data_IF_325395939492
#
_entry.id   IF_325395939492
#
_cell.length_a   1.000
_cell.length_b   1.000
_cell.length_c   1.000
_cell.angle_alpha   90.00
_cell.angle_beta   90.00
_cell.angle_gamma   90.00
#
_symmetry.space_group_name_H-M   'P 1'
#
loop_
_entity.id
_entity.type
_entity.pdbx_description
1 polymer ?
#
# COMPACT_ATOMS: atom_id res chain seq x y z
N UNK A 1 24.29 -44.04 -43.21
CA UNK A 1 23.41 -43.25 -41.97
C UNK A 1 24.07 -43.97 -40.59
N UNK A 2 24.54 -42.84 -39.94
CA UNK A 2 24.99 -43.36 -38.97
C UNK A 2 24.65 -41.93 -37.95
N UNK A 3 23.45 -42.30 -36.93
CA UNK A 3 22.46 -41.16 -36.38
C UNK A 3 23.52 -40.50 -35.38
N UNK A 4 23.42 -38.71 -35.45
CA UNK A 4 23.58 -38.16 -34.37
C UNK A 4 23.01 -37.84 -33.17
N UNK A 5 23.10 -39.08 -31.84
CA UNK A 5 22.59 -38.60 -30.89
C UNK A 5 22.81 -37.08 -30.83
N UNK A 6 21.67 -36.24 -30.79
CA UNK A 6 21.40 -35.19 -30.25
C UNK A 6 20.94 -35.40 -28.64
N UNK A 7 21.41 -35.04 -27.58
CA UNK A 7 21.54 -35.01 -26.27
C UNK A 7 20.34 -33.46 -26.60
N UNK A 8 19.09 -33.80 -25.75
CA UNK A 8 18.39 -32.50 -25.89
C UNK A 8 18.67 -32.54 -24.25
N UNK A 9 19.05 -31.18 -23.55
CA UNK A 9 19.52 -30.81 -22.43
C UNK A 9 18.48 -29.79 -22.23
N UNK A 10 16.95 -30.88 -21.69
CA UNK A 10 15.68 -30.36 -21.20
C UNK A 10 16.24 -29.43 -20.02
N UNK A 11 16.52 -28.06 -20.03
CA UNK A 11 16.70 -27.39 -19.03
C UNK A 11 15.37 -27.07 -17.93
N UNK A 12 14.81 -28.03 -17.00
CA UNK A 12 14.06 -27.91 -16.97
C UNK A 12 13.68 -26.58 -15.48
N UNK A 13 13.42 -25.24 -15.93
CA UNK A 13 13.45 -23.93 -14.93
C UNK A 13 12.29 -24.69 -13.95
N UNK A 14 12.51 -25.46 -13.37
CA UNK A 14 11.58 -25.22 -11.91
C UNK A 14 11.31 -24.01 -11.22
N UNK A 15 9.90 -23.27 -11.68
CA UNK A 15 9.53 -21.85 -11.15
C UNK A 15 8.79 -22.58 -10.02
N UNK A 16 9.93 -22.81 -8.62
CA UNK A 16 9.08 -22.93 -7.51
C UNK A 16 8.07 -21.86 -7.11
N UNK A 17 7.07 -22.06 -6.97
CA UNK A 17 6.31 -20.86 -6.64
C UNK A 17 6.75 -20.85 -4.86
N UNK A 18 7.20 -19.61 -4.97
CA UNK A 18 7.19 -19.44 -3.62
C UNK A 18 5.74 -19.23 -2.58
N UNK A 19 5.04 -20.29 -1.84
CA UNK A 19 4.08 -20.15 -0.86
C UNK A 19 4.58 -19.44 0.14
N UNK A 20 4.00 -17.79 0.00
CA UNK A 20 4.22 -16.97 1.42
C UNK A 20 3.11 -17.51 1.77
N UNK A 21 3.53 -17.46 4.02
CA UNK A 21 2.28 -17.47 4.61
C UNK A 21 1.22 -16.46 4.79
N UNK A 22 0.45 -16.90 5.66
CA UNK A 22 -0.68 -15.27 5.45
C UNK A 22 0.39 -14.09 5.89
N UNK A 23 1.33 -14.18 6.65
CA UNK A 23 2.28 -13.00 7.36
C UNK A 23 3.15 -12.34 6.26
N UNK A 24 3.93 -13.11 5.86
CA UNK A 24 4.96 -13.07 4.92
C UNK A 24 4.71 -12.33 3.71
N UNK A 25 3.06 -12.53 2.89
CA UNK A 25 2.69 -12.03 1.91
C UNK A 25 2.38 -10.78 2.21
N UNK A 26 1.60 -10.63 3.55
CA UNK A 26 2.04 -8.76 3.92
C UNK A 26 2.97 -7.87 3.78
N UNK A 27 4.21 -8.79 4.10
CA UNK A 27 5.44 -8.20 4.04
C UNK A 27 5.95 -8.30 2.18
N UNK A 28 5.86 -9.02 1.66
CA UNK A 28 6.37 -9.10 0.25
C UNK A 28 4.94 -8.11 -0.10
N UNK A 29 3.90 -7.72 -0.05
CA UNK A 29 3.53 -6.87 -0.30
C UNK A 29 3.78 -4.66 -0.20
N UNK A 30 4.19 -5.10 1.30
CA UNK A 30 5.17 -3.66 1.09
C UNK A 30 6.36 -3.70 0.63
N UNK A 31 7.42 -4.80 0.80
CA UNK A 31 8.28 -4.82 -0.71
C UNK A 31 8.38 -4.73 -1.65
N UNK A 32 7.09 -4.81 -2.38
CA UNK A 32 6.53 -4.60 -3.58
C UNK A 32 6.05 -3.55 -4.41
N UNK A 33 5.82 -2.76 -3.04
CA UNK A 33 4.84 -0.77 -3.32
C UNK A 33 5.61 -0.41 -3.90
N UNK A 34 4.92 0.63 -4.44
CA UNK A 34 5.45 1.24 -5.67
C UNK A 34 6.10 2.86 -4.73
N UNK A 35 5.10 2.84 -3.29
CA UNK A 35 5.22 3.66 -2.04
C UNK A 35 6.53 3.36 -0.92
N UNK A 36 7.84 4.08 -1.52
CA UNK A 36 8.74 3.69 -0.42
C UNK A 36 8.72 4.04 0.76
N UNK A 37 8.02 4.38 1.95
CA UNK A 37 7.57 4.33 2.66
C UNK A 37 6.87 2.88 3.44
N UNK A 38 6.37 1.96 2.31
CA UNK A 38 5.84 1.22 2.60
C UNK A 38 6.63 0.02 2.63
N UNK A 39 7.97 0.51 1.70
CA UNK A 39 8.84 -0.25 1.43
C UNK A 39 9.73 -0.75 2.71
N UNK A 40 10.05 0.67 3.34
CA UNK A 40 10.68 0.99 4.57
C UNK A 40 10.20 0.23 5.73
N UNK A 41 8.34 0.17 5.54
CA UNK A 41 8.08 -0.97 6.73
C UNK A 41 8.05 -2.19 6.55
N UNK A 42 8.27 -2.45 5.52
CA UNK A 42 8.69 -4.19 5.00
C UNK A 42 10.06 -4.74 5.10
N UNK A 43 10.46 -3.36 5.36
CA UNK A 43 12.27 -3.43 5.51
C UNK A 43 12.36 -4.20 7.08
N UNK A 44 11.52 -2.60 7.87
CA UNK A 44 11.51 -2.87 9.46
C UNK A 44 10.85 -4.57 10.11
N UNK A 45 9.85 -4.67 9.12
CA UNK A 45 9.19 -5.91 9.54
C UNK A 45 10.02 -7.26 9.50
N UNK A 46 10.47 -7.30 8.28
CA UNK A 46 11.95 -7.86 8.16
C UNK A 46 13.11 -7.69 9.83
N UNK A 47 13.53 -7.12 9.67
CA UNK A 47 14.43 -6.81 10.76
C UNK A 47 13.87 -6.90 12.01
N UNK A 48 12.50 -6.98 12.33
CA UNK A 48 12.36 -7.19 13.57
C UNK A 48 11.70 -9.07 13.92
N UNK A 49 10.84 -9.38 12.50
CA UNK A 49 10.46 -10.68 12.76
C UNK A 49 11.65 -11.68 12.13
N UNK A 50 13.10 -11.63 11.61
CA UNK A 50 13.35 -12.56 11.24
C UNK A 50 12.59 -14.21 10.18
N UNK A 51 12.38 -13.69 9.47
CA UNK A 51 11.62 -14.90 8.97
C UNK A 51 12.33 -15.94 8.09
N UNK A 52 12.17 -16.82 8.18
CA UNK A 52 12.65 -18.20 7.55
C UNK A 52 12.62 -18.44 6.15
N UNK A 53 12.01 -17.86 5.29
CA UNK A 53 11.82 -17.91 4.25
C UNK A 53 12.63 -17.48 3.34
N UNK A 54 13.35 -18.17 2.06
CA UNK A 54 14.39 -17.65 1.48
C UNK A 54 13.96 -16.72 0.30
N UNK A 55 12.85 -17.01 0.11
CA UNK A 55 12.41 -16.53 -1.60
C UNK A 55 11.82 -14.88 -0.88
N UNK A 56 11.35 -14.62 0.75
CA UNK A 56 11.02 -13.26 0.90
C UNK A 56 12.47 -12.51 1.18
N UNK A 57 13.26 -12.90 1.83
CA UNK A 57 14.53 -12.37 1.93
C UNK A 57 15.25 -11.84 0.04
N UNK A 58 15.03 -13.05 -0.82
CA UNK A 58 15.45 -12.79 -2.16
C UNK A 58 14.05 -11.77 -2.79
N UNK A 59 13.42 -11.23 -2.39
CA UNK A 59 12.39 -10.58 -2.95
C UNK A 59 13.11 -8.82 -1.77
N UNK A 60 13.12 -8.91 -0.64
CA UNK A 60 14.13 -7.52 -0.31
C UNK A 60 15.26 -7.02 -0.84
N UNK A 61 15.76 -8.36 -1.07
CA UNK A 61 17.29 -8.09 -2.02
C UNK A 61 16.74 -7.67 -3.24
N UNK A 62 16.37 -8.34 -4.35
CA UNK A 62 15.63 -7.52 -5.54
C UNK A 62 15.05 -6.16 -5.41
N UNK A 63 14.55 -5.71 -4.24
CA UNK A 63 14.01 -4.42 -4.29
C UNK A 63 15.35 -3.39 -4.26
N UNK A 64 16.19 -3.82 -3.48
CA UNK A 64 17.26 -3.05 -3.44
C UNK A 64 17.90 -2.67 -4.78
N UNK A 65 17.84 -3.99 -5.56
CA UNK A 65 18.84 -3.91 -6.94
C UNK A 65 17.94 -3.01 -7.79
N UNK A 66 16.72 -3.37 -7.81
CA UNK A 66 15.50 -2.76 -8.63
C UNK A 66 15.47 -1.20 -8.15
N UNK A 67 15.45 -0.61 -6.67
CA UNK A 67 15.34 0.79 -6.44
C UNK A 67 16.92 1.60 -6.68
N UNK A 68 17.99 0.90 -7.02
CA UNK A 68 19.00 1.64 -7.18
C UNK A 68 19.28 2.00 -8.45
N UNK A 69 18.72 0.49 -9.40
CA UNK A 69 18.42 0.45 -11.31
C UNK A 69 17.77 1.74 -11.22
N UNK A 70 16.35 1.41 -10.90
CA UNK A 70 14.99 2.48 -11.63
C UNK A 70 15.11 3.47 -10.78
N UNK A 71 14.96 3.56 -9.66
CA UNK A 71 14.55 4.21 -8.33
C UNK A 71 14.70 5.80 -8.53
N UNK A 72 13.95 6.80 -7.98
CA UNK A 72 14.43 8.20 -7.96
C UNK A 72 15.11 8.79 -6.80
N UNK A 73 16.19 8.50 -7.22
CA UNK A 73 17.23 8.95 -6.32
C UNK A 73 17.30 10.60 -5.45
N UNK A 74 16.31 11.43 -5.93
CA UNK A 74 15.99 12.52 -5.52
C UNK A 74 15.13 12.34 -4.54
N UNK A 75 14.29 11.04 -4.18
CA UNK A 75 12.87 11.23 -3.62
C UNK A 75 13.90 11.14 -2.09
N UNK A 76 13.31 11.80 -0.98
CA UNK A 76 14.26 12.43 0.32
C UNK A 76 13.84 11.04 1.20
N UNK A 77 13.25 9.75 1.01
CA UNK A 77 12.37 8.80 1.59
C UNK A 77 13.60 7.59 0.97
N UNK A 78 14.28 7.78 -0.35
CA UNK A 78 15.26 6.42 -0.90
C UNK A 78 16.26 6.45 0.23
N UNK A 79 17.27 6.98 0.53
CA UNK A 79 18.37 7.08 1.07
C UNK A 79 17.88 6.13 2.52
N UNK A 80 16.82 5.91 3.13
CA UNK A 80 16.20 5.75 4.17
C UNK A 80 15.90 4.09 4.62
N UNK A 81 15.00 4.30 2.84
CA UNK A 81 14.68 2.60 2.73
C UNK A 81 15.80 2.07 2.87
N UNK A 82 16.23 2.37 1.15
CA UNK A 82 17.35 1.34 1.00
C UNK A 82 18.98 0.97 2.37
N UNK A 83 18.72 1.43 3.35
CA UNK A 83 19.41 1.54 4.21
C UNK A 83 18.96 0.40 5.31
N UNK A 84 17.25 0.95 5.33
CA UNK A 84 16.80 -0.28 6.38
C UNK A 84 16.96 -1.85 5.67
N UNK A 85 16.60 -1.82 4.08
CA UNK A 85 16.64 -3.17 3.51
C UNK A 85 17.79 -3.69 3.59
N UNK A 86 19.22 -2.47 3.29
CA UNK A 86 20.23 -3.06 3.26
C UNK A 86 20.54 -3.78 5.40
N UNK A 87 19.81 -2.95 6.19
CA UNK A 87 20.22 -3.42 7.46
C UNK A 87 19.82 -5.15 7.82
N UNK A 88 18.30 -4.74 7.19
CA UNK A 88 17.61 -6.16 7.42
C UNK A 88 17.82 -7.36 6.74
N UNK A 89 18.82 -7.23 5.39
CA UNK A 89 19.47 -8.22 4.82
C UNK A 89 20.56 -8.76 5.56
N UNK A 90 21.58 -7.75 6.30
CA UNK A 90 22.39 -7.80 6.72
C UNK A 90 21.89 -9.06 7.95
N UNK A 91 20.77 -8.69 8.94
CA UNK A 91 20.56 -9.19 10.06
C UNK A 91 20.29 -10.70 9.67
N UNK A 92 19.55 -11.31 8.40
CA UNK A 92 19.20 -12.63 7.70
C UNK A 92 20.50 -13.38 8.13
N UNK A 93 21.71 -12.86 7.84
CA UNK A 93 22.79 -13.42 8.09
C UNK A 93 23.25 -14.84 7.03
N UNK A 94 22.24 -14.54 6.21
CA UNK A 94 22.56 -15.06 4.69
C UNK A 94 23.78 -14.23 3.76
N UNK A 95 24.28 -15.00 3.43
CA UNK A 95 26.14 -14.98 2.79
C UNK A 95 25.63 -14.87 1.11
N UNK A 96 24.29 -15.79 0.95
CA UNK A 96 23.82 -15.90 -0.43
C UNK A 96 24.21 -14.06 -1.41
N UNK A 97 23.30 -12.75 -0.59
CA UNK A 97 23.39 -12.07 -0.70
C UNK A 97 24.76 -10.89 -0.69
N UNK A 98 26.03 -11.18 -0.60
CA UNK A 98 26.88 -10.81 0.00
C UNK A 98 27.60 -10.53 -1.77
N UNK A 99 27.18 -10.72 -2.75
CA UNK A 99 28.05 -10.59 -4.24
C UNK A 99 26.91 -9.00 -4.63
N UNK A 100 25.66 -9.54 -4.71
CA UNK A 100 24.61 -8.27 -4.33
C UNK A 100 24.90 -6.90 -3.60
N UNK A 101 25.33 -6.86 -2.54
CA UNK A 101 25.37 -5.63 -1.33
C UNK A 101 26.99 -5.30 -1.71
N UNK A 102 27.67 -6.31 -1.93
CA UNK A 102 28.96 -5.64 -2.83
C UNK A 102 28.86 -4.73 -3.91
N UNK A 103 28.15 -5.19 -4.79
CA UNK A 103 27.61 -4.48 -6.36
C UNK A 103 26.89 -3.09 -5.85
N UNK A 104 25.88 -3.56 -5.08
CA UNK A 104 25.11 -2.27 -5.01
C UNK A 104 25.67 -1.06 -3.55
N UNK A 105 26.89 -1.69 -2.98
CA UNK A 105 27.46 -0.33 -2.37
C UNK A 105 28.90 0.73 -3.35
N UNK A 106 29.12 -0.56 -4.41
CA UNK A 106 29.80 0.57 -5.59
C UNK A 106 29.09 1.45 -6.23
N UNK A 107 27.52 1.36 -6.12
CA UNK A 107 26.70 1.95 -7.00
C UNK A 107 26.08 3.51 -5.77
N UNK A 108 26.45 3.04 -4.47
CA UNK A 108 26.06 3.94 -3.40
C UNK A 108 26.49 5.01 -3.33
N UNK A 109 25.74 6.50 -3.75
CA UNK A 109 25.89 7.97 -3.83
C UNK A 109 26.09 8.50 -2.51
N UNK A 110 25.43 8.32 -1.48
CA UNK A 110 25.23 9.14 0.39
C UNK A 110 26.48 7.70 1.18
N UNK A 111 26.72 8.75 1.59
CA UNK A 111 27.34 8.22 3.31
C UNK A 111 26.99 7.27 3.72
N UNK A 112 25.70 7.71 4.13
CA UNK A 112 24.27 7.17 4.93
C UNK A 112 24.35 5.79 3.87
N UNK A 113 24.05 5.25 2.82
CA UNK A 113 23.51 4.08 2.56
C UNK A 113 25.04 3.29 2.06
N UNK A 114 25.76 3.97 1.89
CA UNK A 114 27.27 3.30 2.12
C UNK A 114 27.90 2.76 3.46
N UNK A 115 27.20 3.50 4.25
CA UNK A 115 27.51 2.48 5.80
C UNK A 115 26.45 1.53 6.30
N UNK A 116 25.78 1.61 5.35
CA UNK A 116 24.25 0.43 5.85
C UNK A 116 24.70 -0.81 5.15
N UNK A 117 24.98 -0.31 4.00
CA UNK A 117 25.55 -1.99 3.15
C UNK A 117 26.97 -2.32 3.64
N UNK A 118 28.16 -1.52 4.33
CA UNK A 118 29.14 -2.03 4.49
C UNK A 118 28.78 -3.07 5.97
N UNK A 119 27.88 -1.95 6.88
CA UNK A 119 27.27 -3.08 7.79
C UNK A 119 26.72 -4.27 7.96
N UNK A 120 25.80 -4.09 6.76
CA UNK A 120 25.05 -5.44 5.72
C UNK A 120 26.04 -6.68 5.75
N UNK A 121 27.47 -6.32 4.67
CA UNK A 121 28.54 -7.24 4.39
C UNK A 121 28.70 -8.17 5.58
N UNK A 122 29.39 -6.77 6.54
CA UNK A 122 29.90 -7.27 7.64
C UNK A 122 28.91 -9.08 8.31
N UNK A 123 28.02 -8.51 8.97
CA UNK A 123 26.77 -9.52 9.04
C UNK A 123 26.40 -10.88 8.46
N UNK A 124 26.32 -10.61 6.93
CA UNK A 124 26.70 -12.13 6.43
C UNK A 124 27.60 -12.70 6.94
N UNK A 125 26.84 -14.07 7.25
CA UNK A 125 27.78 -15.45 7.54
C UNK A 125 27.37 -16.71 6.44
N UNK A 126 28.03 -17.53 6.11
CA UNK A 126 28.22 -18.42 4.97
C UNK A 126 27.89 -18.59 3.90
N UNK A 127 29.68 -18.09 3.11
CA UNK A 127 29.43 -17.79 1.92
C UNK A 127 29.41 -18.76 0.99
N UNK A 128 29.35 -19.76 1.72
CA UNK A 128 28.81 -21.32 0.54
C UNK A 128 27.86 -21.53 -0.22
N UNK A 129 26.62 -20.32 0.40
CA UNK A 129 25.39 -20.20 -0.48
C UNK A 129 25.20 -19.63 -2.23
N UNK A 130 24.65 -20.89 -2.59
CA UNK A 130 24.32 -20.24 -4.31
C UNK A 130 24.10 -18.60 -3.78
N UNK A 131 25.20 -17.87 -4.88
CA UNK A 131 24.96 -16.41 -4.54
C UNK A 131 23.44 -15.81 -5.58
N UNK A 132 22.72 -14.87 -4.48
CA UNK A 132 21.20 -14.16 -5.58
C UNK A 132 21.82 -13.33 -6.67
N UNK A 133 21.02 -13.79 -7.82
CA UNK A 133 21.31 -13.13 -8.90
C UNK A 133 19.25 -12.20 -9.17
N UNK A 134 20.33 -10.70 -9.22
CA UNK A 134 18.95 -10.14 -9.61
C UNK A 134 18.61 -10.10 -10.99
N UNK A 135 19.51 -10.11 -11.65
CA UNK A 135 18.83 -10.03 -13.22
C UNK A 135 18.33 -11.15 -13.73
N UNK A 136 18.35 -12.16 -13.55
CA UNK A 136 17.27 -13.06 -13.87
C UNK A 136 16.32 -13.81 -12.65
N UNK A 137 15.95 -12.81 -11.21
CA UNK A 137 14.91 -12.79 -10.80
C UNK A 137 14.06 -12.31 -11.10
N UNK A 138 12.96 -12.68 -11.30
CA UNK A 138 11.28 -12.30 -11.70
C UNK A 138 10.54 -12.45 -10.25
N UNK A 139 10.38 -11.34 -10.02
CA UNK A 139 9.54 -10.79 -9.00
C UNK A 139 7.77 -11.57 -9.47
N UNK A 140 7.93 -13.01 -9.69
CA UNK A 140 6.18 -13.56 -9.38
C UNK A 140 6.28 -13.45 -7.83
N UNK A 141 6.08 -12.50 -7.18
CA UNK A 141 4.83 -12.80 -6.38
C UNK A 141 3.99 -13.26 -6.65
N UNK A 142 4.22 -14.83 -6.84
CA UNK A 142 3.06 -15.34 -6.93
C UNK A 142 2.19 -14.99 -5.60
N UNK A 143 1.44 -14.40 -5.56
CA UNK A 143 0.61 -14.15 -4.56
C UNK A 143 -0.41 -15.45 -3.97
N UNK A 144 0.60 -16.44 -2.85
CA UNK A 144 0.47 -17.39 -2.73
C UNK A 144 -1.33 -17.51 -2.86
N UNK A 145 -1.54 -18.40 -3.08
CA UNK A 145 -2.78 -18.29 -4.19
C UNK A 145 -3.79 -19.03 -2.40
N UNK A 146 -4.31 -17.96 -1.38
CA UNK A 146 -4.07 -18.29 -0.03
C UNK A 146 -6.03 -19.11 -0.19
N UNK A 147 -6.03 -20.24 0.78
CA UNK A 147 -7.00 -20.68 1.25
C UNK A 147 -7.88 -19.92 1.21
N UNK A 148 -9.05 -19.27 0.11
CA UNK A 148 -9.75 -18.51 0.31
C UNK A 148 -10.36 -17.98 1.57
N UNK A 149 -9.85 -17.32 2.96
CA UNK A 149 -10.81 -17.27 3.43
C UNK A 149 -11.22 -15.66 3.44
N UNK A 150 -12.24 -15.74 2.74
CA UNK A 150 -13.27 -14.65 2.10
C UNK A 150 -13.54 -14.27 3.42
N UNK A 151 -13.10 -12.45 3.81
CA UNK A 151 -13.68 -11.22 4.28
C UNK A 151 -14.67 -11.43 4.63
N UNK A 152 -16.09 -11.50 5.52
CA UNK A 152 -17.09 -11.54 5.81
C UNK A 152 -17.74 -10.04 6.82
N UNK A 153 -18.38 -9.76 6.63
CA UNK A 153 -18.72 -8.81 7.82
C UNK A 153 -18.53 -9.02 8.98
N UNK A 154 -19.16 -10.46 9.40
CA UNK A 154 -19.15 -10.84 10.79
C UNK A 154 -17.99 -11.50 11.33
N UNK A 155 -17.17 -11.84 10.40
CA UNK A 155 -15.62 -11.53 11.35
C UNK A 155 -14.98 -10.16 11.03
N UNK A 156 -15.49 -9.40 10.24
CA UNK A 156 -14.41 -8.50 10.02
C UNK A 156 -15.13 -7.76 11.47
N UNK A 157 -16.12 -7.88 12.22
CA UNK A 157 -17.06 -7.17 13.60
C UNK A 157 -15.91 -7.76 14.69
N UNK A 158 -15.56 -9.15 14.52
CA UNK A 158 -15.57 -10.37 15.60
C UNK A 158 -13.68 -9.82 15.44
N UNK A 159 -13.40 -9.02 14.80
CA UNK A 159 -11.73 -8.03 15.01
C UNK A 159 -11.64 -7.14 16.23
N UNK A 160 -10.73 -7.16 17.28
CA UNK A 160 -10.62 -6.92 18.48
C UNK A 160 -9.51 -5.74 18.48
N UNK A 161 -9.19 -4.36 19.31
CA UNK A 161 -8.04 -3.78 19.61
C UNK A 161 -7.53 -4.62 20.07
N UNK A 162 -5.92 -4.93 20.27
CA UNK A 162 -4.79 -5.73 20.62
C UNK A 162 -5.11 -7.14 20.39
N UNK A 163 -5.52 -7.30 18.98
CA UNK A 163 -5.62 -8.78 17.99
C UNK A 163 -4.83 -8.79 17.46
N UNK A 164 -4.02 -10.25 17.64
CA UNK A 164 -2.49 -9.94 16.55
C UNK A 164 -2.95 -9.97 15.09
N UNK A 165 -1.94 -9.90 14.22
CA UNK A 165 -2.21 -10.33 12.48
C UNK A 165 -2.43 -11.21 12.60
N UNK A 166 -1.47 -12.10 12.54
CA UNK A 166 -2.16 -13.80 12.42
C UNK A 166 -3.79 -13.68 12.91
N UNK A 167 -3.99 -13.24 13.95
CA UNK A 167 -5.59 -13.46 14.25
C UNK A 167 -6.45 -12.93 13.16
N UNK A 168 -6.23 -11.65 12.65
CA UNK A 168 -6.79 -10.94 11.71
C UNK A 168 -6.71 -11.71 10.09
N UNK A 169 -5.54 -11.95 9.93
CA UNK A 169 -5.19 -12.83 9.19
C UNK A 169 -6.22 -14.38 8.66
N UNK A 170 -6.33 -15.04 10.06
CA UNK A 170 -7.40 -15.83 9.83
C UNK A 170 -8.37 -15.97 10.01
N UNK A 171 -9.15 -14.51 10.44
CA UNK A 171 -10.34 -14.32 10.55
C UNK A 171 -11.03 -14.23 8.77
N UNK A 172 -10.00 -13.14 8.45
CA UNK A 172 -10.47 -12.25 7.42
C UNK A 172 -9.65 -12.60 5.76
N UNK A 173 -8.54 -13.54 6.00
CA UNK A 173 -7.84 -14.00 4.41
C UNK A 173 -6.43 -12.86 4.30
N UNK A 174 -6.69 -12.63 3.45
CA UNK A 174 -5.33 -11.63 2.72
C UNK A 174 -5.87 -10.31 2.50
N UNK A 175 -5.91 -9.42 3.31
CA UNK A 175 -5.93 -8.02 3.10
C UNK A 175 -5.88 -7.85 1.49
N UNK A 176 -7.24 -6.96 0.53
CA UNK A 176 -6.58 -6.18 -0.66
C UNK A 176 -5.92 -4.90 -0.47
N UNK A 177 -5.53 -4.83 0.48
CA UNK A 177 -4.66 -3.72 0.22
C UNK A 177 -3.74 -3.96 1.82
N UNK A 178 -2.33 -3.06 1.34
CA UNK A 178 -1.33 -3.01 2.75
C UNK A 178 -0.17 -2.25 2.44
N UNK A 179 -0.40 -1.07 3.62
CA UNK A 179 0.69 0.02 3.49
C UNK A 179 0.59 0.45 5.13
N UNK A 180 0.72 1.73 5.46
CA UNK A 180 0.48 2.11 6.18
C UNK A 180 0.20 3.25 6.91
N UNK A 181 0.12 3.51 8.29
CA UNK A 181 -0.83 4.67 8.80
C UNK A 181 0.86 5.48 9.02
N UNK A 182 0.75 6.62 9.05
CA UNK A 182 1.62 7.67 9.40
C UNK A 182 0.88 8.54 10.44
N UNK A 183 1.19 8.92 11.77
CA UNK A 183 0.53 9.57 12.71
C UNK A 183 1.71 10.00 13.02
N UNK A 184 2.05 11.66 13.23
CA UNK A 184 2.63 12.87 14.39
C UNK A 184 1.94 13.23 15.12
N UNK A 185 2.56 12.97 16.40
CA UNK A 185 2.21 14.47 17.48
C UNK A 185 3.04 15.03 18.04
N UNK A 186 2.85 16.23 18.56
CA UNK A 186 3.52 16.75 19.10
C UNK A 186 3.81 16.90 20.67
N UNK A 187 4.48 16.12 21.00
CA UNK A 187 4.96 15.76 22.36
C UNK A 187 5.25 17.30 23.07
N UNK A 188 5.07 18.26 24.30
CA UNK A 188 6.05 19.13 25.27
C UNK A 188 7.46 18.47 25.29
N UNK A 189 8.16 19.55 24.80
CA UNK A 189 9.77 19.08 25.16
C UNK A 189 10.30 18.19 24.74
N UNK A 190 9.65 17.09 24.20
CA UNK A 190 9.87 15.48 22.93
C UNK A 190 10.34 16.36 21.71
N UNK A 191 9.19 16.87 21.36
CA UNK A 191 8.64 17.55 19.67
C UNK A 191 8.09 16.86 19.17
N UNK A 192 8.45 16.40 18.08
CA UNK A 192 7.61 15.28 17.07
C UNK A 192 7.71 14.41 16.54
N UNK A 193 7.12 13.96 17.52
CA UNK A 193 7.03 12.02 17.25
C UNK A 193 6.63 11.69 15.96
N UNK A 194 6.76 10.98 15.26
CA UNK A 194 6.42 9.96 13.72
C UNK A 194 6.10 8.46 13.81
N UNK A 195 5.20 7.98 14.14
CA UNK A 195 4.65 6.74 14.27
C UNK A 195 3.94 6.10 12.89
N UNK A 196 4.15 4.78 12.43
CA UNK A 196 4.88 3.99 11.21
C UNK A 196 4.21 2.69 11.30
N UNK A 197 2.67 2.55 11.32
CA UNK A 197 2.14 1.25 11.85
C UNK A 197 1.48 0.76 10.52
N UNK A 198 1.22 -0.33 10.20
CA UNK A 198 0.87 -0.82 9.33
C UNK A 198 -0.87 -0.78 9.21
N UNK A 199 -1.12 -0.59 7.78
CA UNK A 199 -1.73 -0.60 7.45
C UNK A 199 -2.66 -2.02 6.85
N UNK A 200 -3.97 -2.58 6.91
CA UNK A 200 -4.82 -3.66 6.13
C UNK A 200 -6.20 -2.99 5.93
N UNK A 201 -6.30 -3.25 4.33
CA UNK A 201 -7.66 -3.33 3.65
C UNK A 201 -8.43 -3.74 3.22
N UNK A 202 -9.39 -4.20 3.48
CA UNK A 202 -10.04 -5.24 3.09
C UNK A 202 -11.80 -4.80 2.52
N UNK A 203 -11.75 -4.68 1.28
CA UNK A 203 -12.62 -4.38 0.40
C UNK A 203 -14.42 -4.52 1.21
N UNK A 204 -15.24 -3.58 1.08
CA UNK A 204 -16.31 -3.09 1.43
C UNK A 204 -16.54 -3.58 2.70
N UNK A 205 -15.48 -3.88 3.70
CA UNK A 205 -15.67 -3.83 5.14
C UNK A 205 -14.74 -2.61 6.01
N UNK A 206 -13.77 -2.63 5.87
CA UNK A 206 -12.61 -1.35 6.27
C UNK A 206 -11.20 -1.32 6.18
N UNK A 207 -10.03 -0.69 6.92
CA UNK A 207 -8.98 -1.08 7.17
C UNK A 207 -8.78 -0.98 8.82
N UNK A 208 -7.93 -1.54 9.05
CA UNK A 208 -7.54 -1.86 10.54
C UNK A 208 -5.76 -1.21 10.18
N UNK A 209 -5.49 -0.24 11.66
CA UNK A 209 -3.94 -0.22 11.64
C UNK A 209 -3.96 -1.16 13.06
N UNK A 210 -2.59 -1.18 12.42
CA UNK A 210 -1.27 -2.59 13.28
C UNK A 210 -0.48 -1.78 13.87
N UNK A 211 0.08 -1.67 15.17
CA UNK A 211 0.93 -0.87 15.85
C UNK A 211 1.76 -2.03 16.36
N UNK A 212 3.11 -2.22 15.49
CA UNK A 212 4.32 -3.00 16.20
C UNK A 212 4.94 -2.94 17.66
N UNK A 213 4.56 -3.91 18.58
CA UNK A 213 4.53 -3.96 19.83
C UNK A 213 5.52 -5.05 20.24
N UNK A 214 6.58 -5.08 20.34
CA UNK A 214 7.54 -5.80 21.03
C UNK A 214 7.85 -7.12 20.07
N UNK A 215 7.61 -8.11 19.77
CA UNK A 215 7.18 -9.34 18.86
C UNK A 215 6.31 -9.51 17.32
N UNK A 216 4.96 -8.46 17.94
CA UNK A 216 3.81 -8.70 17.32
C UNK A 216 3.16 -7.52 16.87
N UNK A 217 2.57 -7.49 15.48
CA UNK A 217 1.73 -6.29 15.21
C UNK A 217 0.30 -6.60 16.01
N UNK A 218 -0.27 -5.86 16.55
CA UNK A 218 -1.57 -5.34 17.31
C UNK A 218 -2.33 -4.82 16.59
N UNK A 219 -3.31 -5.10 16.47
CA UNK A 219 -4.99 -3.83 16.42
C UNK A 219 -4.78 -2.79 17.11
N UNK A 220 -4.29 -1.75 16.50
CA UNK A 220 -4.37 -0.56 17.32
C UNK A 220 -6.03 0.08 17.43
N UNK A 221 -6.40 0.30 16.18
CA UNK A 221 -7.39 0.73 15.65
C UNK A 221 -7.98 0.33 14.34
N UNK A 222 -9.51 0.19 14.17
CA UNK A 222 -10.50 -0.22 13.54
C UNK A 222 -11.37 1.10 12.87
N UNK A 223 -11.46 0.50 11.75
CA UNK A 223 -12.10 1.57 10.59
C UNK A 223 -13.01 1.20 9.51
N UNK A 224 -14.55 1.07 9.46
CA UNK A 224 -15.24 0.98 8.49
C UNK A 224 -15.09 1.49 6.80
N UNK A 225 -14.78 0.57 6.04
CA UNK A 225 -14.47 1.77 4.83
C UNK A 225 -16.06 1.32 4.59
N UNK A 226 -16.14 2.56 3.82
CA UNK A 226 -17.72 3.14 2.85
C UNK A 226 -17.72 1.30 1.49
N UNK A 227 -19.05 1.25 1.70
CA UNK A 227 -19.42 0.27 0.50
C UNK A 227 -19.03 0.05 -0.79
N UNK A 228 -18.15 0.92 -0.89
CA UNK A 228 -17.42 0.72 -2.30
C UNK A 228 -16.62 -0.53 -2.87
N UNK A 229 -17.71 -1.15 -3.75
CA UNK A 229 -17.27 -2.30 -4.26
C UNK A 229 -15.82 -2.15 -5.13
N UNK A 230 -14.82 -2.29 -4.85
CA UNK A 230 -13.99 -1.60 -5.60
C UNK A 230 -12.85 -2.83 -6.36
N UNK A 231 -13.99 -3.99 -6.48
CA UNK A 231 -13.02 -5.62 -7.54
C UNK A 231 -12.82 -5.33 -8.85
N UNK A 232 -13.64 -4.18 -9.55
CA UNK A 232 -13.29 -3.68 -10.95
C UNK A 232 -12.10 -2.82 -10.55
N UNK A 233 -11.14 -2.79 -9.87
CA UNK A 233 -9.98 -1.91 -9.82
C UNK A 233 -8.84 -2.60 -10.17
N UNK A 234 -8.14 -2.31 -10.33
CA UNK A 234 -6.51 -2.68 -11.44
C UNK A 234 -5.98 -2.76 -9.54
N UNK A 235 -5.13 -4.33 -9.68
CA UNK A 235 -4.13 -4.21 -8.01
C UNK A 235 -3.38 -3.26 -7.94
N UNK A 236 -2.64 -2.60 -8.62
CA UNK A 236 -1.67 -1.25 -8.33
C UNK A 236 -2.56 -0.06 -7.81
N UNK A 237 -3.86 0.10 -8.59
CA UNK A 237 -4.30 1.34 -7.59
C UNK A 237 -5.84 1.27 -6.65
N UNK A 238 -5.65 -0.48 -5.75
CA UNK A 238 -6.48 -0.94 -4.84
C UNK A 238 -5.87 -0.30 -3.49
N UNK A 239 -4.39 -0.43 -2.96
CA UNK A 239 -4.26 0.35 -1.89
C UNK A 239 -4.50 1.95 -2.02
N UNK A 240 -4.14 2.34 -3.11
CA UNK A 240 -3.88 4.03 -2.87
C UNK A 240 -5.87 4.56 -3.12
N UNK A 241 -6.85 3.63 -3.68
CA UNK A 241 -8.31 3.75 -3.54
C UNK A 241 -8.93 3.43 -2.29
N UNK A 242 -8.20 2.75 -1.69
CA UNK A 242 -9.07 2.19 -0.38
C UNK A 242 -8.40 3.41 0.76
N UNK A 243 -7.48 4.22 0.60
CA UNK A 243 -7.14 5.37 1.54
C UNK A 243 -7.83 6.56 0.67
N UNK A 244 -8.11 6.71 -0.18
CA UNK A 244 -8.31 7.62 -0.82
C UNK A 244 -9.72 7.91 -0.46
N UNK A 245 -10.76 6.39 -0.24
CA UNK A 245 -12.47 6.14 -0.11
C UNK A 245 -12.24 6.09 1.47
N UNK A 246 -11.14 6.36 2.25
CA UNK A 246 -11.71 6.06 3.66
C UNK A 246 -12.02 6.98 4.35
N UNK A 247 -12.69 7.06 5.89
CA UNK A 247 -13.14 7.82 6.41
C UNK A 247 -12.16 8.82 7.53
N UNK A 248 -10.36 8.17 7.02
CA UNK A 248 -9.53 9.48 8.05
C UNK A 248 -9.04 9.88 7.13
N UNK A 249 -9.04 11.87 7.70
CA UNK A 249 -8.69 12.75 6.86
C UNK A 249 -7.36 13.00 6.15
N UNK A 250 -6.38 12.02 7.13
CA UNK A 250 -5.04 12.12 6.70
C UNK A 250 -4.38 11.17 6.04
N UNK A 251 -4.95 10.12 5.77
CA UNK A 251 -4.82 9.30 4.95
C UNK A 251 -5.45 9.54 3.22
N UNK A 252 -7.02 10.09 3.18
CA UNK A 252 -7.36 10.93 2.20
C UNK A 252 -6.78 11.92 1.75
N UNK A 253 -5.87 12.99 2.58
CA UNK A 253 -5.04 13.91 1.96
C UNK A 253 -3.77 13.48 1.81
N UNK A 254 -2.83 12.25 2.25
CA UNK A 254 -1.89 11.85 1.63
C UNK A 254 -2.27 11.45 0.48
N UNK A 255 -3.43 10.58 0.13
CA UNK A 255 -3.38 9.43 -0.86
C UNK A 255 -3.63 10.59 -1.79
N UNK A 256 -4.36 12.11 -1.73
CA UNK A 256 -4.70 12.44 -2.51
C UNK A 256 -3.68 13.12 -3.39
N UNK A 257 -2.74 13.27 -2.53
CA UNK A 257 -2.02 14.27 -2.83
C UNK A 257 -0.23 13.13 -4.02
N UNK A 258 -0.85 12.05 -3.35
CA UNK A 258 -0.23 10.71 -4.39
C UNK A 258 -0.45 10.59 -5.70
N UNK A 259 -1.79 10.34 -5.77
CA UNK A 259 -2.99 10.23 -6.90
C UNK A 259 -2.31 11.35 -7.77
N UNK A 260 -2.33 12.81 -7.30
CA UNK A 260 -1.80 13.96 -8.11
C UNK A 260 -0.65 13.86 -8.91
N UNK A 261 0.71 13.22 -8.34
CA UNK A 261 1.71 13.14 -8.76
C UNK A 261 1.61 11.50 -9.28
N UNK A 262 0.77 10.76 -9.66
CA UNK A 262 0.77 9.76 -10.57
C UNK A 262 -0.78 10.23 -11.97
N UNK A 263 0.17 9.84 -12.99
CA UNK A 263 -1.12 9.41 -14.25
C UNK A 263 -1.86 8.33 -14.16
N UNK A 264 -3.29 8.81 -12.46
CA UNK A 264 -4.47 8.12 -12.54
C UNK A 264 -5.27 8.37 -13.59
N UNK A 265 -5.12 7.30 -14.84
CA UNK A 265 -6.12 7.04 -15.90
C UNK A 265 -7.66 5.75 -15.69
N UNK A 266 -6.71 5.18 -14.75
CA UNK A 266 -7.96 3.95 -14.35
C UNK A 266 -8.89 4.50 -14.12
N UNK A 267 -10.40 3.80 -14.62
CA UNK A 267 -11.46 4.80 -14.89
C UNK A 267 -12.43 3.90 -13.89
N UNK A 268 -12.34 2.96 -13.27
CA UNK A 268 -12.86 2.22 -12.33
C UNK A 268 -12.13 2.66 -10.85
N UNK A 269 -11.40 3.51 -10.16
CA UNK A 269 -10.38 4.21 -9.42
C UNK A 269 -11.36 5.43 -9.51
N UNK A 270 -11.32 6.09 -10.48
CA UNK A 270 -11.99 7.61 -10.62
C UNK A 270 -13.25 7.62 -10.57
N UNK A 271 -14.02 6.85 -10.98
CA UNK A 271 -15.48 6.12 -10.93
C UNK A 271 -15.93 6.07 -9.39
N UNK A 272 -15.38 5.53 -8.72
CA UNK A 272 -15.02 5.25 -6.87
C UNK A 272 -14.67 6.55 -6.52
N UNK A 273 -13.84 7.37 -7.19
CA UNK A 273 -13.60 9.01 -5.80
C UNK A 273 -14.45 9.69 -6.34
N UNK A 274 -15.63 9.77 -7.59
CA UNK A 274 -16.31 10.39 -8.23
C UNK A 274 -17.50 10.21 -7.07
N UNK A 275 -17.73 9.18 -7.51
CA UNK A 275 -18.93 8.18 -6.32
C UNK A 275 -19.11 8.37 -4.80
N UNK A 276 -17.36 8.62 -4.41
CA UNK A 276 -17.38 9.17 -2.87
C UNK A 276 -17.59 10.29 -2.78
N UNK A 277 -17.02 10.61 -3.72
CA UNK A 277 -17.04 12.71 -3.29
C UNK A 277 -18.92 13.21 -3.27
N UNK A 278 -19.59 12.28 -4.27
CA UNK A 278 -21.37 12.52 -4.14
C UNK A 278 -21.87 11.96 -2.95
N UNK A 279 -21.17 10.96 -2.31
CA UNK A 279 -22.13 10.52 -1.22
C UNK A 279 -21.80 11.44 0.09
N UNK A 280 -20.42 11.71 -0.09
CA UNK A 280 -19.93 12.63 1.19
C UNK A 280 -20.16 13.79 1.22
N UNK A 281 -20.55 14.59 0.00
CA UNK A 281 -21.07 16.03 -0.02
C UNK A 281 -21.66 16.56 1.18
N UNK A 282 -22.47 16.12 1.58
CA UNK A 282 -23.35 16.81 2.51
C UNK A 282 -22.73 17.25 4.80
N UNK A 283 -21.41 16.56 4.02
CA UNK A 283 -20.35 16.46 5.55
C UNK A 283 -20.76 18.30 5.82
N UNK A 284 -20.72 18.18 7.21
CA UNK A 284 -20.46 19.37 8.11
C UNK A 284 -18.85 19.97 8.77
N UNK A 285 -18.29 18.77 8.86
CA UNK A 285 -17.12 18.58 9.00
C UNK A 285 -15.67 18.91 8.15
N UNK A 286 -15.53 20.20 8.77
CA UNK A 286 -14.62 21.23 7.82
C UNK A 286 -12.53 20.53 7.60
N UNK A 287 -12.51 19.73 8.53
CA UNK A 287 -11.56 18.68 7.62
C UNK A 287 -11.96 17.66 7.22
N UNK A 288 -12.68 17.31 6.84
CA UNK A 288 -13.38 16.13 5.63
C UNK A 288 -13.97 16.57 4.21
N UNK A 289 -14.26 17.67 4.76
CA UNK A 289 -14.81 18.93 3.54
C UNK A 289 -13.66 18.99 2.75
N UNK A 290 -12.64 19.36 3.20
CA UNK A 290 -11.20 19.32 2.99
C UNK A 290 -10.63 18.82 2.26
N UNK A 291 -10.71 17.26 2.77
CA UNK A 291 -10.36 16.37 2.39
C UNK A 291 -11.12 15.82 0.82
N UNK A 292 -12.46 15.98 0.59
CA UNK A 292 -12.87 15.68 -0.40
C UNK A 292 -12.95 16.71 -1.77
N UNK A 293 -12.05 18.02 -1.20
CA UNK A 293 -12.00 19.23 -1.99
C UNK A 293 -10.27 19.03 -2.36
N UNK A 294 -9.72 17.90 -1.93
CA UNK A 294 -8.21 17.06 -2.67
C UNK A 294 -8.65 15.66 -3.29
N UNK A 295 -9.87 15.14 -3.60
CA UNK A 295 -10.43 14.19 -4.45
C UNK A 295 -10.93 14.95 -6.03
N UNK A 296 -11.22 16.22 -5.40
CA UNK A 296 -11.83 17.21 -6.47
C UNK A 296 -11.12 17.77 -7.42
N UNK A 297 -9.31 17.69 -6.83
CA UNK A 297 -8.13 18.06 -7.35
C UNK A 297 -7.86 16.33 -8.03
N UNK A 298 -8.27 15.30 -7.93
CA UNK A 298 -7.44 13.88 -8.32
C UNK A 298 -8.39 13.83 -9.35
N UNK A 299 -9.72 13.95 -9.60
CA UNK A 299 -10.51 13.77 -10.40
C UNK A 299 -9.53 15.51 -11.83
N UNK A 300 -9.81 16.30 -11.32
CA UNK A 300 -9.14 17.39 -12.22
C UNK A 300 -7.93 16.69 -13.04
N UNK A 301 -6.90 16.08 -12.09
CA UNK A 301 -5.35 15.91 -12.92
C UNK A 301 -5.59 14.68 -13.76
N UNK A 302 -6.52 14.13 -13.73
CA UNK A 302 -6.73 12.45 -14.53
C UNK A 302 -6.90 13.06 -15.87
N UNK A 303 -7.60 14.34 -16.27
CA UNK A 303 -7.42 15.05 -17.31
C UNK A 303 -8.75 13.88 -17.88
N UNK A 304 -9.57 13.78 -17.04
CA UNK A 304 -10.82 13.05 -17.59
C UNK A 304 -12.06 13.47 -17.94
N UNK A 305 -12.48 14.33 -18.78
CA UNK A 305 -13.84 15.01 -19.00
C UNK A 305 -15.19 14.35 -18.57
N UNK A 306 -15.05 12.71 -18.08
CA UNK A 306 -16.28 12.55 -17.90
C UNK A 306 -16.94 13.18 -16.20
N UNK A 307 -15.62 13.60 -15.57
CA UNK A 307 -16.11 13.82 -14.05
C UNK A 307 -16.53 15.61 -14.33
N UNK A 308 -16.27 16.24 -15.55
CA UNK A 308 -16.96 17.82 -15.64
C UNK A 308 -17.92 18.15 -15.08
N UNK A 309 -19.08 17.21 -15.34
CA UNK A 309 -20.32 17.22 -15.09
C UNK A 309 -20.46 17.15 -13.48
N UNK A 310 -20.57 16.25 -12.86
CA UNK A 310 -20.38 15.96 -11.57
C UNK A 310 -19.73 16.92 -10.52
N UNK A 311 -18.82 17.07 -10.93
CA UNK A 311 -18.23 18.71 -10.57
C UNK A 311 -18.74 19.94 -10.70
N UNK A 312 -18.91 20.19 -11.91
CA UNK A 312 -20.33 21.08 -11.79
C UNK A 312 -21.39 21.25 -11.54
N UNK A 313 -21.94 20.30 -11.27
CA UNK A 313 -23.17 19.84 -10.23
C UNK A 313 -22.96 20.45 -8.80
N UNK A 314 -21.65 19.90 -8.08
CA UNK A 314 -21.45 19.79 -6.80
C UNK A 314 -20.83 21.28 -6.93
N UNK A 315 -20.36 22.35 -7.76
CA UNK A 315 -19.89 23.66 -7.45
C UNK A 315 -20.98 24.15 -7.29
N UNK A 316 -22.57 23.84 -7.83
CA UNK A 316 -23.88 24.98 -7.53
C UNK A 316 -24.48 24.30 -6.16
N UNK A 317 -24.42 23.50 -5.59
CA UNK A 317 -25.25 22.81 -4.36
C UNK A 317 -24.73 23.84 -3.52
N UNK A 318 -25.77 24.10 -2.68
CA UNK A 318 -25.61 24.44 -1.24
C UNK A 318 -25.25 23.91 -0.67
N UNK A 319 -23.95 23.44 -0.61
CA UNK A 319 -23.33 22.41 0.50
C UNK A 319 -21.79 23.03 0.64
N UNK A 320 -21.10 22.78 1.54
CA UNK A 320 -19.40 22.97 1.77
C UNK A 320 -19.03 23.81 1.28
N UNK A 321 -18.67 25.20 1.29
CA UNK A 321 -17.76 25.82 0.79
C UNK A 321 -16.57 26.11 0.18
N UNK A 322 -15.86 25.04 0.44
CA UNK A 322 -14.34 24.29 -0.18
C UNK A 322 -14.96 23.44 -0.97
N UNK A 323 -15.72 22.37 -1.02
CA UNK A 323 -16.15 21.86 -1.88
C UNK A 323 -16.70 22.11 -3.13
N UNK A 324 -17.58 23.01 -3.04
CA UNK A 324 -17.57 23.75 -4.03
C UNK A 324 -17.05 24.71 -4.83
N UNK A 325 -16.59 25.29 -4.35
CA UNK A 325 -14.96 25.99 -4.70
C UNK A 325 -13.92 25.18 -5.30
N UNK A 326 -13.65 24.16 -4.91
CA UNK A 326 -12.59 22.98 -5.34
C UNK A 326 -13.53 22.20 -6.77
N UNK A 327 -14.46 22.50 -6.47
CA UNK A 327 -15.20 21.30 -8.05
C UNK A 327 -14.98 22.58 -9.15
N UNK A 328 -15.69 23.57 -8.90
CA UNK A 328 -15.60 24.61 -9.61
C UNK A 328 -14.50 24.93 -10.13
N UNK A 329 -13.25 24.70 -9.69
CA UNK A 329 -11.68 25.08 -10.08
C UNK A 329 -11.59 24.26 -10.96
N UNK A 330 -11.83 22.81 -10.69
CA UNK A 330 -11.22 21.61 -11.04
C UNK A 330 -12.14 20.75 -12.22
N UNK A 331 -13.42 21.41 -12.40
CA UNK A 331 -14.71 21.23 -13.66
C UNK A 331 -13.67 21.83 -14.84
N UNK A 332 -13.72 23.49 -14.11
CA UNK A 332 -12.69 24.58 -15.67
C UNK A 332 -11.41 23.87 -16.02
N UNK A 333 -10.91 22.87 -15.40
CA UNK A 333 -9.62 22.77 -15.82
C UNK A 333 -9.83 20.66 -16.67
N UNK A 334 -11.29 20.79 -16.92
CA UNK A 334 -11.32 19.58 -17.41
C UNK A 334 -12.28 19.22 -18.91
N UNK A 335 -11.42 18.93 -19.53
CA UNK A 335 -11.54 18.76 -21.30
C UNK A 335 -13.36 18.51 -21.15
N UNK A 336 -14.17 18.93 -22.40
CA UNK A 336 -15.70 18.21 -22.56
C UNK A 336 -15.51 17.10 -23.45
N UNK A 337 -16.46 16.24 -22.88
CA UNK A 337 -16.32 14.64 -22.93
C UNK A 337 -17.71 14.65 -23.21
N UNK A 338 -18.13 13.59 -24.49
CA UNK A 338 -19.23 12.92 -24.51
C UNK A 338 -19.59 11.82 -23.77
N UNK A 339 -19.00 11.31 -23.10
CA UNK A 339 -19.38 10.33 -21.56
C UNK A 339 -19.15 11.28 -20.37
N UNK A 340 -20.57 10.78 -19.84
CA UNK A 340 -20.50 11.46 -18.41
C UNK A 340 -20.72 10.17 -17.28
N UNK A 341 -20.09 10.87 -16.36
CA UNK A 341 -20.16 9.69 -14.87
C UNK A 341 -21.57 10.13 -14.32
N UNK A 342 -22.25 8.91 -13.88
CA UNK A 342 -23.65 9.35 -13.22
C UNK A 342 -23.35 8.56 -12.13
N UNK A 343 -23.40 9.81 -10.86
CA UNK A 343 -23.52 9.15 -9.20
C UNK A 343 -24.80 7.61 -9.41
N UNK A 344 -24.43 6.51 -8.99
CA UNK A 344 -25.37 5.33 -8.17
C UNK A 344 -26.17 6.45 -6.89
N UNK A 345 -27.51 6.05 -7.25
CA UNK A 345 -28.32 6.67 -6.17
C UNK A 345 -28.26 5.41 -4.52
N UNK A 346 -27.84 5.68 -3.56
CA UNK A 346 -27.78 4.64 -2.75
C UNK A 346 -28.96 5.53 -2.00
N UNK A 347 -29.87 4.34 -2.14
CA UNK A 347 -31.33 4.16 -1.34
C UNK A 347 -31.02 3.72 -0.04
N UNK A 348 -30.64 4.25 0.80
CA UNK A 348 -30.37 4.28 2.36
C UNK A 348 -31.85 4.03 3.01
N UNK A 349 -32.12 2.74 2.92
CA UNK A 349 -32.73 2.20 3.81
C UNK A 349 -32.83 3.09 5.50
N UNK A 350 -33.47 3.44 5.48
CA UNK A 350 -33.06 4.62 7.08
C UNK A 350 -33.43 3.34 8.14
N UNK A 351 -32.25 2.73 8.87
CA UNK A 351 -32.44 1.83 9.69
C UNK A 351 -32.68 2.95 11.02
N UNK A 352 -33.34 3.18 11.58
CA UNK A 352 -34.32 3.23 12.75
C UNK A 352 -33.23 3.53 13.74
N UNK A 353 -32.70 4.73 14.81
CA UNK A 353 -31.80 4.68 15.28
C UNK A 353 -32.67 3.66 16.95
N UNK A 354 -32.09 2.72 17.34
CA UNK A 354 -32.62 2.09 18.63
C UNK A 354 -32.67 3.18 19.87
N UNK A 355 -33.68 3.27 20.44
CA UNK A 355 -33.84 4.36 21.16
C UNK A 355 -32.93 3.61 22.32
N UNK A 356 -32.05 3.72 22.90
CA UNK A 356 -30.98 3.23 24.28
C UNK A 356 -32.22 4.20 25.06
N UNK A 357 -32.95 3.44 25.62
CA UNK A 357 -33.66 3.93 26.90
C UNK A 357 -33.57 2.68 27.81
N UNK A 358 -32.95 2.83 29.12
CA UNK A 358 -32.83 2.28 30.13
C UNK A 358 -31.56 2.83 31.13
N UNK A 359 -32.24 3.59 31.91
CA UNK A 359 -31.46 3.65 33.75
C UNK A 359 -30.81 2.62 34.24
#
# INVERSE_FOLDING_TARGET
>A
MKQLILALLILFTFSAHAAFDSKESVYADLLNSNNLQNVKLGAKALHHDLPDNVELWDLAAFTIWSMNSNGDRSNAEFDDTISWLAKAIGESQRGRYQTLLNEQLKLAQSSKVRRYFKGAIKELNNTEELQFDATNYTAQVALSDPKHIRATAENFKRIKVGDTLEVVLSLLGQPNGVGQYIRSYRRPFIGRQTFQNLRLSYINFGSMELRYEKTHWLVDLKSKQTDADISAVSADFRDLLSRLVSNDVTQIRSAAREAIKLPLTDQATLDHIAQYIWDSQDTQNDQFADSLAWLCKVLSNSKNGRYKEILATLAQKPIHKKITRYAANSAKNLPISAEHFTPAINTKTAETPEENTSL
#
